data_IF_477658492044
#
_entry.id   IF_477658492044
#
_cell.length_a   1.000
_cell.length_b   1.000
_cell.length_c   1.000
_cell.angle_alpha   90.00
_cell.angle_beta   90.00
_cell.angle_gamma   90.00
#
_symmetry.space_group_name_H-M   'P 1'
#
loop_
_entity.id
_entity.type
_entity.pdbx_description
1 polymer ?
#
# COMPACT_ATOMS: atom_id res chain seq x y z
N UNK A 1 18.48 -17.46 -35.53
CA UNK A 1 18.47 -16.03 -34.85
C UNK A 1 17.20 -16.03 -34.04
N UNK A 2 18.27 -16.11 -32.90
CA UNK A 2 18.58 -16.82 -31.82
C UNK A 2 18.96 -15.82 -30.14
N UNK A 3 18.15 -16.15 -29.62
CA UNK A 3 19.06 -15.82 -28.09
C UNK A 3 18.88 -14.18 -28.32
N UNK A 4 18.02 -13.48 -27.76
CA UNK A 4 18.04 -12.25 -26.75
C UNK A 4 16.52 -12.13 -26.00
N UNK A 5 15.37 -13.51 -25.47
CA UNK A 5 14.43 -13.34 -24.87
C UNK A 5 14.07 -13.76 -23.57
N UNK A 6 15.58 -14.34 -22.89
CA UNK A 6 15.38 -15.03 -21.65
C UNK A 6 15.81 -13.87 -20.21
N UNK A 7 17.01 -12.82 -20.84
CA UNK A 7 17.32 -11.40 -19.41
C UNK A 7 16.26 -10.93 -19.18
N UNK A 8 14.99 -10.81 -19.70
CA UNK A 8 13.22 -10.17 -18.74
C UNK A 8 12.68 -10.92 -17.82
N UNK A 9 12.91 -12.11 -17.72
CA UNK A 9 12.31 -13.13 -16.60
C UNK A 9 12.71 -12.97 -15.37
N UNK A 10 14.07 -12.79 -15.06
CA UNK A 10 14.46 -13.07 -13.98
C UNK A 10 14.29 -11.74 -13.20
N UNK A 11 14.02 -10.33 -13.74
CA UNK A 11 14.12 -8.75 -13.06
C UNK A 11 12.28 -9.31 -13.23
N UNK A 12 11.33 -9.27 -13.75
CA UNK A 12 9.95 -9.58 -13.42
C UNK A 12 9.85 -10.61 -12.44
N UNK A 13 10.95 -11.71 -11.99
CA UNK A 13 10.42 -12.67 -10.79
C UNK A 13 10.82 -11.48 -9.14
N UNK A 14 12.24 -11.06 -9.55
CA UNK A 14 12.79 -9.65 -8.61
C UNK A 14 11.84 -8.92 -8.43
N UNK A 15 11.13 -8.23 -9.30
CA UNK A 15 10.06 -6.76 -8.99
C UNK A 15 8.66 -7.27 -8.42
N UNK A 16 8.64 -9.08 -8.53
CA UNK A 16 7.35 -9.00 -8.60
C UNK A 16 7.30 -9.60 -6.92
N UNK A 17 8.86 -9.94 -6.48
CA UNK A 17 8.75 -10.31 -4.84
C UNK A 17 9.08 -9.02 -3.83
N UNK A 18 8.79 -7.65 -4.30
CA UNK A 18 8.76 -6.82 -3.68
C UNK A 18 7.61 -6.65 -3.10
N UNK A 19 6.96 -7.61 -2.12
CA UNK A 19 6.01 -7.73 -1.00
C UNK A 19 6.76 -6.26 0.22
N UNK A 20 6.57 -5.32 -0.20
CA UNK A 20 6.38 -4.15 1.03
C UNK A 20 6.15 -4.85 2.01
N UNK A 21 7.19 -4.57 2.81
CA UNK A 21 7.01 -5.02 4.22
C UNK A 21 5.91 -4.17 4.83
N UNK A 22 5.51 -4.68 6.03
CA UNK A 22 4.65 -3.98 6.66
C UNK A 22 4.98 -2.89 7.82
N UNK A 23 5.25 -2.04 7.22
CA UNK A 23 5.70 -0.68 7.89
C UNK A 23 4.40 -0.25 8.63
N UNK A 24 5.05 0.12 10.08
CA UNK A 24 4.00 0.63 11.09
C UNK A 24 4.66 1.93 11.37
N UNK A 25 5.90 2.99 10.58
CA UNK A 25 6.56 3.77 10.87
C UNK A 25 6.08 4.74 9.55
N UNK A 26 5.28 5.97 9.61
CA UNK A 26 5.58 7.04 8.43
C UNK A 26 6.70 8.36 8.84
N UNK A 27 7.70 7.91 8.49
CA UNK A 27 9.00 9.09 8.67
C UNK A 27 8.15 10.64 7.96
N UNK A 28 9.24 11.58 8.43
CA UNK A 28 8.48 13.15 7.98
C UNK A 28 8.48 12.97 6.92
N UNK A 29 8.04 13.66 5.90
CA UNK A 29 8.40 13.78 4.31
C UNK A 29 7.64 12.94 3.97
N UNK A 30 7.13 11.29 4.30
CA UNK A 30 6.61 10.22 3.66
C UNK A 30 5.15 10.53 3.64
N UNK A 31 4.45 9.74 2.62
CA UNK A 31 3.23 9.64 2.41
C UNK A 31 2.50 8.84 2.26
N UNK A 32 1.33 8.55 2.72
CA UNK A 32 0.39 7.14 2.44
C UNK A 32 -0.65 7.40 1.37
N UNK A 33 -0.29 7.49 -0.02
CA UNK A 33 -0.98 7.43 -1.28
C UNK A 33 -2.21 6.73 -1.12
N UNK A 34 -3.38 6.71 -1.86
CA UNK A 34 -4.65 6.13 -1.96
C UNK A 34 -3.85 4.58 -2.17
N UNK A 35 -4.39 3.38 -1.38
CA UNK A 35 -4.43 1.96 -1.68
C UNK A 35 -2.66 2.03 -0.34
N UNK A 36 -2.46 2.64 0.00
CA UNK A 36 -1.20 2.54 1.22
C UNK A 36 -1.43 2.38 1.74
N UNK A 37 -1.12 1.10 2.69
CA UNK A 37 -1.34 0.63 4.24
C UNK A 37 -0.09 1.01 5.29
N UNK A 38 -0.18 1.34 6.63
CA UNK A 38 0.64 0.97 7.20
C UNK A 38 -0.21 -0.35 8.03
N UNK A 39 0.78 -1.71 8.21
CA UNK A 39 0.04 -2.35 9.14
C UNK A 39 1.03 -3.04 10.82
N UNK A 40 0.29 -3.12 11.44
CA UNK A 40 0.86 -3.88 12.67
C UNK A 40 0.04 -4.60 13.45
N UNK A 41 0.56 -6.04 13.50
CA UNK A 41 -0.12 -7.32 13.47
C UNK A 41 -1.72 -7.41 12.96
N UNK A 42 -2.60 -7.32 13.64
CA UNK A 42 -3.97 -7.58 12.83
C UNK A 42 -4.20 -6.11 12.88
N UNK A 43 -3.56 -4.97 12.90
CA UNK A 43 -4.00 -3.71 12.77
C UNK A 43 -4.14 -3.28 11.11
N UNK A 44 -4.18 -2.02 10.51
CA UNK A 44 -4.34 -1.74 9.17
C UNK A 44 -4.42 -0.50 9.48
N UNK A 45 -3.95 0.45 9.16
CA UNK A 45 -3.88 2.12 8.86
C UNK A 45 -3.82 2.41 7.52
N UNK A 46 -4.80 2.55 6.41
CA UNK A 46 -5.13 2.70 4.99
C UNK A 46 -5.60 3.95 4.64
N UNK A 47 -4.86 4.58 3.66
CA UNK A 47 -5.60 5.47 2.49
C UNK A 47 -5.93 5.02 1.73
N UNK A 48 -7.84 5.25 2.24
CA UNK A 48 -8.63 4.17 0.53
C UNK A 48 -8.54 4.98 -0.72
N UNK A 49 -9.17 4.72 -1.38
CA UNK A 49 -9.23 5.15 -3.08
C UNK A 49 -10.50 5.95 -2.81
N UNK A 50 -10.80 5.60 -1.67
CA UNK A 50 -11.90 7.34 -1.39
C UNK A 50 -11.37 7.93 -0.83
N UNK A 51 -10.58 8.57 -0.77
CA UNK A 51 -9.88 9.41 0.02
C UNK A 51 -10.26 9.59 1.50
N UNK A 52 -10.55 8.09 2.41
CA UNK A 52 -10.95 8.07 3.35
C UNK A 52 -9.50 7.34 4.20
N UNK A 53 -9.05 8.09 5.42
CA UNK A 53 -8.06 7.30 6.04
C UNK A 53 -8.74 6.48 7.16
N UNK A 54 -8.66 5.16 7.08
CA UNK A 54 -9.20 4.44 7.87
C UNK A 54 -8.35 3.59 8.60
N UNK A 55 -8.68 3.14 10.45
CA UNK A 55 -8.12 2.45 11.41
C UNK A 55 -8.77 0.81 11.19
N UNK A 56 -8.32 -0.43 10.54
CA UNK A 56 -9.09 -1.45 10.70
C UNK A 56 -8.24 -2.21 11.67
N UNK A 57 -9.16 -3.08 12.88
CA UNK A 57 -8.65 -4.08 13.38
C UNK A 57 -9.06 -5.52 12.54
N UNK A 58 -8.18 -5.77 11.99
CA UNK A 58 -8.76 -7.50 11.06
C UNK A 58 -9.27 -6.81 10.16
N UNK A 59 -10.72 -7.13 9.98
CA UNK A 59 -11.29 -6.37 9.03
C UNK A 59 -12.24 -5.70 8.86
N UNK A 60 -12.66 -5.10 10.75
CA UNK A 60 -13.37 -4.33 11.56
C UNK A 60 -12.69 -2.59 11.31
N UNK A 61 -13.90 -2.32 10.65
CA UNK A 61 -13.14 -0.72 10.56
C UNK A 61 -13.62 -0.09 12.10
N UNK A 62 -12.53 0.34 13.04
CA UNK A 62 -12.36 0.96 14.32
C UNK A 62 -12.34 2.68 14.72
N UNK A 63 -12.01 3.11 13.30
CA UNK A 63 -11.56 4.65 13.32
C UNK A 63 -11.57 5.21 11.99
N UNK A 64 -12.01 5.97 11.65
CA UNK A 64 -11.94 6.71 10.16
C UNK A 64 -11.81 8.32 10.41
N UNK A 65 -10.82 8.84 9.67
CA UNK A 65 -11.01 10.46 9.04
C UNK A 65 -12.10 10.79 8.64
N UNK A 66 -13.34 10.68 8.22
CA UNK A 66 -14.39 10.64 7.52
C UNK A 66 -14.69 11.54 6.56
N UNK A 67 -13.22 11.49 5.61
CA UNK A 67 -13.31 12.72 4.42
C UNK A 67 -13.56 11.47 3.13
N UNK A 68 -14.09 10.45 3.04
CA UNK A 68 -14.53 9.48 2.20
C UNK A 68 -15.33 10.63 1.34
N UNK A 69 -14.44 10.74 -0.51
CA UNK A 69 -15.54 11.60 -1.32
C UNK A 69 -15.20 13.05 -1.37
N UNK A 70 -14.01 13.57 -0.68
CA UNK A 70 -13.43 14.50 -0.69
C UNK A 70 -11.94 14.75 -1.64
N UNK A 71 -11.82 13.86 -2.14
CA UNK A 71 -11.00 14.27 -3.07
C UNK A 71 -10.91 15.76 -3.48
N UNK A 72 -9.98 16.33 -3.51
CA UNK A 72 -9.82 17.63 -4.64
C UNK A 72 -8.79 17.34 -6.31
N UNK A 73 -9.01 16.68 -7.00
CA UNK A 73 -8.64 16.52 -8.04
C UNK A 73 -7.80 18.39 -8.03
#
# INVERSE_FOLDING_TARGET
MASFLFLLAPVILGVLLSSCVADNILFTGESLSSGQTLSYGGYSFIMQGDCNLVLYDTSKPIWASSTGGRSRD
#
